data_IF_262304206607
#
_entry.id   IF_262304206607
#
_cell.length_a   1.000
_cell.length_b   1.000
_cell.length_c   1.000
_cell.angle_alpha   90.00
_cell.angle_beta   90.00
_cell.angle_gamma   90.00
#
_symmetry.space_group_name_H-M   'P 1'
#
loop_
_entity.id
_entity.type
_entity.pdbx_description
1 polymer ?
#
# COMPACT_ATOMS: atom_id res chain seq x y z
N UNK A 1 -4.74 23.48 9.26
CA UNK A 1 -4.45 22.30 9.59
C UNK A 1 -3.86 22.21 8.02
N UNK A 2 -2.10 21.75 8.41
CA UNK A 2 -1.05 21.67 7.55
C UNK A 2 -1.53 19.91 7.01
N UNK A 3 -1.55 19.71 6.29
CA UNK A 3 -1.93 18.39 5.68
C UNK A 3 -0.47 17.98 5.34
N UNK A 4 0.35 17.52 5.75
CA UNK A 4 1.83 16.66 5.15
C UNK A 4 1.55 16.23 3.36
N UNK A 5 1.81 16.74 2.59
CA UNK A 5 1.75 16.26 1.16
C UNK A 5 1.83 14.49 0.82
N UNK A 6 2.74 13.78 1.99
CA UNK A 6 2.88 12.73 1.74
C UNK A 6 1.83 11.97 2.57
N UNK A 7 1.49 12.50 3.10
CA UNK A 7 0.16 11.74 4.25
C UNK A 7 -0.74 11.80 3.01
N UNK A 8 -1.29 12.90 2.34
CA UNK A 8 -2.41 12.44 0.75
C UNK A 8 -2.03 11.40 0.39
N UNK A 9 -1.08 10.86 -0.32
CA UNK A 9 -0.57 10.28 -1.31
C UNK A 9 -0.45 8.63 -0.44
N UNK A 10 -0.79 8.55 1.18
CA UNK A 10 -0.66 7.06 1.40
C UNK A 10 -2.12 6.88 1.89
N UNK A 11 -2.55 5.41 1.61
CA UNK A 11 -3.33 5.52 2.61
C UNK A 11 -3.66 4.77 3.94
N UNK A 12 -4.91 5.47 4.63
CA UNK A 12 -4.66 5.53 5.96
C UNK A 12 -5.08 4.40 6.54
N UNK A 13 -5.07 3.59 7.52
CA UNK A 13 -5.50 2.13 8.12
C UNK A 13 -6.93 1.97 8.43
N UNK A 14 -7.24 3.89 9.13
CA UNK A 14 -8.53 4.09 9.62
C UNK A 14 -9.44 3.77 8.56
N UNK A 15 -9.57 4.68 7.47
CA UNK A 15 -10.18 4.87 6.22
C UNK A 15 -10.48 3.65 5.46
N UNK A 16 -9.19 2.98 5.31
CA UNK A 16 -9.26 1.38 4.53
C UNK A 16 -10.15 0.10 5.13
N UNK A 17 -10.77 0.16 6.15
CA UNK A 17 -11.08 -0.07 7.24
C UNK A 17 -12.91 0.39 6.89
N UNK A 18 -13.02 1.46 7.02
CA UNK A 18 -14.12 2.36 6.53
C UNK A 18 -15.02 1.48 5.43
N UNK A 19 -13.88 2.10 4.41
CA UNK A 19 -14.07 1.54 2.63
C UNK A 19 -14.64 0.06 2.58
N UNK A 20 -13.88 -0.63 3.60
CA UNK A 20 -13.46 -2.28 2.86
C UNK A 20 -15.24 -2.72 4.03
N UNK A 21 -15.32 -2.11 4.81
CA UNK A 21 -16.68 -2.17 5.62
C UNK A 21 -17.71 -1.90 5.15
N UNK A 22 -17.85 -0.57 4.48
CA UNK A 22 -18.78 0.02 3.80
C UNK A 22 -19.23 -0.30 2.60
N UNK A 23 -18.37 -0.81 2.09
CA UNK A 23 -18.02 -1.24 -0.10
C UNK A 23 -18.22 -2.91 -0.16
N UNK A 24 -17.55 -3.72 0.90
CA UNK A 24 -18.15 -5.20 0.71
C UNK A 24 -17.16 -5.69 -0.45
N UNK A 25 -15.88 -5.36 -0.39
CA UNK A 25 -14.96 -5.61 -1.40
C UNK A 25 -14.17 -6.89 -1.26
N UNK A 26 -13.54 -7.50 -2.62
CA UNK A 26 -13.08 -8.45 -2.04
C UNK A 26 -11.49 -8.31 -2.12
N UNK A 27 -11.17 -7.15 -2.20
CA UNK A 27 -9.47 -6.69 -2.01
C UNK A 27 -9.13 -5.26 -2.07
N UNK A 28 -8.61 -4.58 -1.46
CA UNK A 28 -8.27 -3.47 -1.25
C UNK A 28 -6.73 -3.02 -1.56
N UNK A 29 -6.66 -2.35 -2.90
CA UNK A 29 -5.43 -1.72 -3.29
C UNK A 29 -4.78 -0.55 -2.30
N UNK A 30 -3.71 -0.47 -1.97
CA UNK A 30 -3.20 0.28 -1.18
C UNK A 30 -1.73 1.14 -1.56
N UNK A 31 -1.61 2.34 -1.11
CA UNK A 31 -0.41 2.98 -1.42
C UNK A 31 0.87 3.13 0.32
N UNK A 32 1.23 2.90 0.24
CA UNK A 32 2.65 2.85 1.32
C UNK A 32 4.03 3.66 1.00
N UNK A 33 3.97 4.36 0.03
CA UNK A 33 5.32 5.08 -0.50
C UNK A 33 5.96 4.16 -1.59
N UNK A 34 4.85 3.46 -2.12
CA UNK A 34 5.38 2.98 -3.99
C UNK A 34 5.08 3.83 -5.08
N UNK A 35 6.65 4.13 -5.38
CA UNK A 35 6.52 5.37 -5.81
C UNK A 35 5.66 5.63 -7.60
N UNK A 36 4.96 6.82 -7.16
CA UNK A 36 3.92 6.81 -8.88
C UNK A 36 4.56 7.73 -9.25
N UNK A 37 5.54 7.85 -10.90
CA UNK A 37 6.70 8.13 -11.35
C UNK A 37 7.82 9.22 -10.96
N UNK A 38 8.83 8.74 -11.63
CA UNK A 38 10.23 9.25 -11.56
C UNK A 38 10.59 10.13 -9.93
N UNK A 39 10.72 9.12 -8.99
CA UNK A 39 10.94 9.88 -7.44
C UNK A 39 12.14 10.07 -7.88
N UNK A 40 13.18 11.14 -7.04
CA UNK A 40 14.49 11.17 -7.42
C UNK A 40 15.46 10.24 -6.13
N UNK A 41 14.32 9.62 -4.83
CA UNK A 41 15.11 8.63 -4.47
C UNK A 41 14.24 7.16 -4.28
N UNK A 42 15.14 6.52 -3.82
CA UNK A 42 14.93 4.77 -3.56
C UNK A 42 12.98 4.67 -2.75
N UNK A 43 12.36 4.46 -4.08
CA UNK A 43 10.81 3.54 -3.10
C UNK A 43 11.19 3.01 -1.93
N UNK A 44 11.04 3.95 -0.36
CA UNK A 44 10.66 3.10 0.71
C UNK A 44 9.89 2.90 0.90
N UNK A 45 9.60 1.71 1.03
CA UNK A 45 7.80 0.73 1.65
C UNK A 45 7.78 1.36 2.63
N UNK A 46 6.75 1.63 3.54
CA UNK A 46 6.40 1.75 5.07
C UNK A 46 5.70 0.89 5.33
N UNK A 47 6.82 -0.56 5.82
CA UNK A 47 6.05 -1.65 6.23
C UNK A 47 4.94 -1.84 7.50
N UNK A 48 5.36 -0.71 8.23
CA UNK A 48 4.84 -0.18 9.76
C UNK A 48 3.20 -0.07 9.52
N UNK A 49 3.28 0.92 8.78
CA UNK A 49 1.71 1.05 8.38
C UNK A 49 1.17 0.02 7.15
N UNK A 50 1.56 -0.32 6.69
CA UNK A 50 1.39 -1.97 6.27
C UNK A 50 0.49 -3.07 7.08
N UNK A 51 1.61 -3.28 8.26
CA UNK A 51 1.52 -4.36 9.47
C UNK A 51 0.30 -3.50 9.75
N UNK A 52 0.11 -1.86 9.95
CA UNK A 52 -1.22 -1.47 10.32
C UNK A 52 -2.47 -1.78 10.14
N UNK A 53 -2.52 -1.36 8.75
CA UNK A 53 -3.77 -1.22 7.62
C UNK A 53 -3.97 -3.16 7.91
N UNK A 54 -3.13 -4.20 7.39
CA UNK A 54 -4.09 -5.51 8.31
C UNK A 54 -3.92 -5.81 9.32
N UNK A 55 -3.81 -5.12 10.24
CA UNK A 55 -4.61 -5.47 11.74
C UNK A 55 -6.20 -4.70 11.40
N UNK A 56 -6.64 -4.26 10.91
CA UNK A 56 -7.81 -3.20 10.77
C UNK A 56 -8.76 -4.33 9.51
N UNK A 57 -7.53 -4.72 8.65
CA UNK A 57 -8.79 -5.15 7.18
C UNK A 57 -8.06 -6.60 7.05
N UNK A 58 -8.74 -7.92 7.09
CA UNK A 58 -8.96 -9.26 7.26
C UNK A 58 -9.13 -9.16 5.52
N UNK A 59 -9.14 -8.63 4.24
CA UNK A 59 -9.24 -8.66 3.03
C UNK A 59 -7.80 -8.69 2.11
N UNK A 60 -7.52 -9.85 0.93
CA UNK A 60 -6.17 -9.67 0.41
C UNK A 60 -5.80 -8.43 0.21
N UNK A 61 -4.69 -7.52 0.59
CA UNK A 61 -3.92 -6.20 0.26
C UNK A 61 -3.50 -6.28 -1.15
N UNK A 62 -3.50 -5.17 -2.25
CA UNK A 62 -2.63 -5.15 -3.49
C UNK A 62 -2.18 -4.14 -3.72
N UNK A 63 -0.81 -3.82 -3.82
CA UNK A 63 -0.04 -2.88 -4.07
C UNK A 63 -0.07 -2.27 -5.32
N UNK A 64 -0.66 -0.92 -5.23
CA UNK A 64 -0.30 -0.03 -6.23
C UNK A 64 0.93 0.28 -6.61
N UNK A 65 1.56 0.06 -7.81
CA UNK A 65 2.62 0.71 -8.70
C UNK A 65 3.90 -0.10 -7.62
N UNK A 66 4.20 -1.25 -8.18
CA UNK A 66 5.18 -1.92 -7.43
C UNK A 66 6.29 -2.03 -8.36
N UNK A 67 6.11 -0.84 -9.43
CA UNK A 67 7.40 -0.32 -10.40
C UNK A 67 8.72 0.23 -9.98
N UNK A 68 9.72 -0.72 -9.68
CA UNK A 68 10.94 -0.28 -8.76
C UNK A 68 11.16 -0.33 -7.51
N UNK A 69 10.02 -1.45 -7.12
CA UNK A 69 10.37 -2.18 -5.61
C UNK A 69 11.71 -3.11 -5.92
N UNK A 70 12.36 -3.58 -5.13
CA UNK A 70 13.27 -4.81 -5.51
C UNK A 70 12.73 -5.82 -5.12
N UNK A 71 13.05 -6.83 -5.46
CA UNK A 71 12.74 -8.28 -4.89
C UNK A 71 12.32 -8.64 -3.88
N UNK A 72 13.59 -8.19 -2.60
CA UNK A 72 13.81 -7.91 -1.50
C UNK A 72 12.03 -7.48 -0.76
N UNK A 73 11.26 -6.04 -1.26
CA UNK A 73 10.52 -5.68 -0.84
C UNK A 73 9.40 -6.26 -1.42
N UNK A 74 9.29 -6.64 -2.37
CA UNK A 74 7.99 -7.74 -2.99
C UNK A 74 8.32 -8.92 -2.03
N UNK A 75 9.04 -9.66 -1.45
CA UNK A 75 9.17 -11.13 -0.57
C UNK A 75 9.14 -10.61 0.28
N UNK A 76 9.06 -8.93 1.06
CA UNK A 76 8.76 -8.61 2.62
C UNK A 76 7.32 -8.80 2.56
N UNK A 77 6.88 -7.80 1.49
CA UNK A 77 5.50 -7.89 1.41
C UNK A 77 4.76 -9.02 1.49
N UNK A 78 5.02 -10.03 0.44
CA UNK A 78 4.05 -11.18 0.59
C UNK A 78 4.39 -11.86 1.86
N UNK A 79 5.12 -12.03 2.47
CA UNK A 79 5.00 -12.79 3.88
C UNK A 79 4.33 -11.49 5.11
N UNK A 80 3.92 -10.41 4.77
CA UNK A 80 3.21 -9.48 5.30
C UNK A 80 1.51 -9.76 4.90
N UNK A 81 1.61 -10.83 4.21
CA UNK A 81 -0.12 -11.32 3.45
C UNK A 81 -0.30 -10.47 2.17
N UNK A 82 0.68 -10.06 1.37
CA UNK A 82 0.38 -9.40 0.23
C UNK A 82 0.12 -10.43 -0.63
N UNK A 83 -0.95 -10.55 -1.53
CA UNK A 83 -1.66 -10.96 -2.45
C UNK A 83 -0.97 -10.68 -3.75
N UNK A 84 -1.03 -9.63 -4.26
CA UNK A 84 -0.44 -9.62 -5.54
C UNK A 84 -0.31 -7.78 -5.84
N UNK A 85 0.87 -7.36 -6.74
CA UNK A 85 1.67 -6.67 -7.13
C UNK A 85 0.50 -6.06 -8.24
N UNK A 86 0.52 -5.06 -8.38
CA UNK A 86 -0.05 -4.66 -10.27
C UNK A 86 0.91 -4.12 -10.52
N UNK A 87 1.82 -4.59 -11.35
CA UNK A 87 2.49 -3.96 -12.29
C UNK A 87 1.92 -2.75 -13.33
N UNK A 88 2.18 -1.77 -12.77
CA UNK A 88 1.76 -0.43 -13.96
C UNK A 88 2.87 -0.34 -14.90
N UNK A 89 2.65 -1.12 -15.64
CA UNK A 89 3.14 -0.59 -17.25
C UNK A 89 2.94 0.57 -17.16
N UNK A 90 3.93 1.94 -17.26
CA UNK A 90 3.54 2.91 -17.98
C UNK A 90 3.25 3.19 -19.78
#
# INVERSE_FOLDING_TARGET
MQVNEADAFYTNPVQAREFAEATGIDSLAVAIGTAHGMYARAPALDFSRLENIRQWVNLPLVLHGASGLSTKDIQQTIKLGYAKSTLQRS
#
